data_IF_145459265040
#
_entry.id   IF_145459265040
#
_cell.length_a   1.000
_cell.length_b   1.000
_cell.length_c   1.000
_cell.angle_alpha   90.00
_cell.angle_beta   90.00
_cell.angle_gamma   90.00
#
_symmetry.space_group_name_H-M   'P 1'
#
loop_
_entity.id
_entity.type
_entity.pdbx_description
1 polymer ?
#
# COMPACT_ATOMS: atom_id res chain seq x y z
N UNK A 1 2.97 -3.29 2.80
CA UNK A 1 3.69 -3.99 3.97
C UNK A 1 4.84 -3.30 3.86
N UNK A 2 5.28 -2.14 4.50
CA UNK A 2 6.63 -2.02 4.13
C UNK A 2 8.05 -2.40 4.74
N UNK A 3 8.69 -2.75 4.17
CA UNK A 3 10.03 -4.02 3.87
C UNK A 3 11.55 -3.34 4.99
N UNK A 4 11.20 -1.95 5.02
CA UNK A 4 12.41 -0.96 5.50
C UNK A 4 13.80 -1.86 4.97
N UNK A 5 13.89 -1.73 3.25
CA UNK A 5 14.63 -2.11 2.83
C UNK A 5 14.31 -3.87 2.13
N UNK A 6 14.14 -4.19 1.07
CA UNK A 6 14.00 -5.44 0.92
C UNK A 6 14.80 -6.28 0.59
N UNK A 7 16.62 -5.79 -0.11
CA UNK A 7 17.57 -6.69 -0.45
C UNK A 7 18.17 -7.16 0.48
N UNK A 8 18.30 -6.80 1.55
CA UNK A 8 18.84 -6.88 2.76
C UNK A 8 20.67 -7.55 2.30
N UNK A 9 21.06 -6.57 2.04
CA UNK A 9 22.37 -7.17 0.93
C UNK A 9 23.43 -7.99 1.51
N UNK A 10 23.59 -7.59 2.81
CA UNK A 10 24.18 -8.36 3.91
C UNK A 10 23.52 -9.72 4.52
N UNK A 11 22.64 -9.86 4.49
CA UNK A 11 21.24 -10.90 4.87
C UNK A 11 20.38 -11.58 4.26
N UNK A 12 21.08 -11.96 3.35
CA UNK A 12 20.33 -12.91 1.81
C UNK A 12 19.58 -14.20 1.62
N UNK A 13 20.05 -15.01 2.86
CA UNK A 13 19.44 -16.20 3.68
C UNK A 13 18.10 -15.63 4.39
N UNK A 14 17.99 -14.63 5.23
CA UNK A 14 16.84 -13.83 5.74
C UNK A 14 15.70 -13.28 5.01
N UNK A 15 16.70 -12.86 4.01
CA UNK A 15 15.43 -12.28 2.44
C UNK A 15 14.86 -13.69 2.05
N UNK A 16 15.54 -14.73 1.57
CA UNK A 16 14.79 -15.91 1.06
C UNK A 16 14.12 -16.40 2.33
N UNK A 17 13.97 -16.81 3.68
CA UNK A 17 13.19 -17.03 4.38
C UNK A 17 12.24 -15.94 4.73
N UNK A 18 12.13 -14.78 4.51
CA UNK A 18 11.07 -14.02 4.79
C UNK A 18 10.18 -13.94 3.33
N UNK A 19 10.81 -14.17 2.36
CA UNK A 19 10.10 -14.61 0.82
C UNK A 19 9.00 -15.51 1.25
N UNK A 20 9.72 -16.78 1.49
CA UNK A 20 9.06 -18.11 2.01
C UNK A 20 8.04 -17.81 2.58
N UNK A 21 7.86 -17.15 3.75
CA UNK A 21 7.32 -17.02 4.80
C UNK A 21 5.84 -16.02 4.05
N UNK A 22 6.40 -15.22 3.54
CA UNK A 22 4.63 -14.52 2.75
C UNK A 22 4.16 -15.07 1.14
N UNK A 23 5.00 -16.64 0.87
CA UNK A 23 4.36 -17.38 -0.23
C UNK A 23 3.54 -17.76 1.20
N UNK A 24 3.95 -18.86 2.42
CA UNK A 24 3.28 -19.21 3.35
C UNK A 24 1.67 -18.81 3.91
N UNK A 25 1.23 -17.98 3.53
CA UNK A 25 0.69 -17.07 4.17
C UNK A 25 -0.67 -16.89 2.90
N UNK A 26 -1.15 -17.57 1.94
CA UNK A 26 -1.77 -17.39 1.07
C UNK A 26 -2.58 -16.32 0.88
N UNK A 27 -1.33 -15.42 0.25
CA UNK A 27 -2.04 -14.01 0.22
C UNK A 27 -1.45 -13.83 -1.60
N UNK A 28 -3.03 -13.63 -2.22
CA UNK A 28 -2.90 -13.40 -4.15
C UNK A 28 -1.82 -11.81 -4.25
N UNK A 29 -2.10 -10.87 -3.72
CA UNK A 29 -1.45 -9.98 -3.81
C UNK A 29 -1.08 -9.21 -3.10
N UNK A 30 0.32 -9.28 -2.79
CA UNK A 30 1.08 -8.35 -2.07
C UNK A 30 1.77 -7.03 -2.59
N UNK A 31 1.84 -6.13 -1.60
CA UNK A 31 2.27 -4.95 -1.99
C UNK A 31 3.20 -4.46 -1.02
N UNK A 32 4.10 -4.36 -1.51
CA UNK A 32 5.71 -3.98 -1.06
C UNK A 32 5.75 -2.27 -1.04
N UNK A 33 5.78 -1.71 0.58
CA UNK A 33 6.80 -0.11 0.77
C UNK A 33 8.26 -0.45 0.71
N UNK A 34 8.98 1.04 0.59
CA UNK A 34 10.36 0.67 1.12
C UNK A 34 11.10 -0.36 0.44
N UNK A 35 10.66 -0.77 -0.53
CA UNK A 35 11.32 -1.99 -1.26
C UNK A 35 13.09 -1.15 -1.64
N UNK A 36 13.36 -0.31 -1.67
CA UNK A 36 14.63 0.11 -1.87
C UNK A 36 15.16 -0.83 -3.54
N UNK A 37 14.26 -1.40 -4.01
CA UNK A 37 14.68 -2.19 -5.33
C UNK A 37 14.99 -1.37 -6.58
N UNK A 38 16.00 -0.45 -6.79
CA UNK A 38 16.39 0.42 -7.48
C UNK A 38 17.30 0.02 -8.56
N UNK A 39 17.85 -1.37 -9.11
CA UNK A 39 18.32 -1.69 -9.71
C UNK A 39 18.07 -2.98 -10.42
N UNK A 40 17.91 -2.97 -11.80
CA UNK A 40 17.59 -4.22 -12.83
C UNK A 40 18.28 -5.59 -11.92
N UNK A 41 19.16 -5.58 -10.82
CA UNK A 41 19.85 -6.97 -10.23
C UNK A 41 18.80 -7.16 -9.47
N UNK A 42 18.52 -6.44 -8.76
CA UNK A 42 17.38 -6.53 -7.26
C UNK A 42 15.92 -7.01 -8.03
N UNK A 43 15.84 -6.42 -9.28
CA UNK A 43 14.52 -7.14 -9.86
C UNK A 43 14.95 -8.44 -10.25
N UNK A 44 16.06 -8.24 -11.28
CA UNK A 44 15.72 -10.11 -11.29
C UNK A 44 15.65 -10.95 -10.47
N UNK A 45 16.48 -10.87 -9.46
CA UNK A 45 16.45 -11.47 -8.39
C UNK A 45 15.36 -11.55 -7.39
N UNK A 46 13.87 -10.78 -7.25
CA UNK A 46 12.92 -10.48 -6.70
C UNK A 46 11.97 -11.61 -7.63
N UNK A 47 12.46 -11.06 -8.85
CA UNK A 47 11.36 -12.19 -9.90
C UNK A 47 11.71 -13.49 -9.64
N UNK A 48 12.62 -14.04 -9.54
CA UNK A 48 13.33 -15.48 -9.55
C UNK A 48 12.56 -15.97 -8.09
N UNK A 49 12.77 -14.82 -6.97
CA UNK A 49 12.49 -15.61 -5.92
C UNK A 49 10.96 -15.76 -5.63
N UNK A 50 10.43 -14.29 -5.57
CA UNK A 50 8.52 -14.51 -5.68
C UNK A 50 8.18 -15.48 -6.84
N UNK A 51 8.55 -16.11 -7.70
CA UNK A 51 8.20 -17.10 -8.94
C UNK A 51 6.73 -16.73 -9.11
N UNK A 52 6.44 -15.23 -9.62
CA UNK A 52 5.34 -14.49 -9.61
C UNK A 52 5.40 -14.82 -11.25
N UNK A 53 3.72 -14.75 -11.57
CA UNK A 53 3.43 -14.34 -12.90
C UNK A 53 3.65 -12.80 -13.47
N UNK A 54 3.23 -11.89 -12.22
CA UNK A 54 3.33 -10.37 -12.50
C UNK A 54 3.61 -10.19 -11.51
N UNK A 55 4.92 -9.14 -11.68
CA UNK A 55 5.59 -8.03 -10.86
C UNK A 55 5.81 -7.16 -11.43
N UNK A 56 5.41 -5.76 -10.36
CA UNK A 56 6.16 -4.41 -10.83
C UNK A 56 6.72 -3.29 -9.92
N UNK A 57 7.38 -3.29 -10.25
CA UNK A 57 8.63 -2.33 -9.33
C UNK A 57 8.77 -0.85 -9.41
N UNK A 58 9.05 0.22 -8.33
CA UNK A 58 9.07 1.15 -8.24
C UNK A 58 10.34 1.04 -7.13
N UNK A 59 11.00 2.32 -7.70
CA UNK A 59 12.22 2.65 -6.62
C UNK A 59 11.62 2.26 -5.01
N UNK A 60 10.58 2.59 -5.01
CA UNK A 60 10.10 2.84 -3.54
C UNK A 60 8.88 1.63 -3.16
N UNK A 61 8.43 0.88 -3.94
CA UNK A 61 7.21 0.36 -4.20
C UNK A 61 7.44 -1.17 -4.87
N UNK A 62 6.94 -2.12 -4.44
CA UNK A 62 6.82 -3.14 -5.18
C UNK A 62 5.39 -4.36 -4.86
N UNK A 63 4.52 -4.25 -6.37
CA UNK A 63 3.78 -4.72 -6.74
C UNK A 63 3.59 -6.39 -7.25
N UNK A 64 3.22 -7.66 -6.23
CA UNK A 64 3.81 -8.70 -6.27
C UNK A 64 2.12 -9.75 -6.39
N UNK A 65 2.27 -10.28 -7.45
CA UNK A 65 1.06 -11.43 -7.80
C UNK A 65 1.39 -12.83 -7.38
N UNK A 66 0.86 -13.49 -6.31
CA UNK A 66 1.17 -14.67 -6.24
C UNK A 66 0.08 -15.80 -6.52
N UNK A 67 -1.09 -14.86 -7.08
CA UNK A 67 -2.29 -15.92 -7.56
C UNK A 67 -1.59 -16.24 -9.43
N UNK A 68 -2.17 -17.25 -9.42
CA UNK A 68 -2.07 -17.69 -11.05
C UNK A 68 -3.69 -16.97 -11.75
N UNK A 69 -4.25 -16.74 -11.48
CA UNK A 69 -5.17 -16.32 -11.81
C UNK A 69 -5.99 -14.62 -11.72
N UNK A 70 -4.29 -13.97 -11.49
CA UNK A 70 -4.36 -12.65 -11.49
C UNK A 70 -3.02 -12.49 -12.15
N UNK A 71 -3.31 -11.43 -13.22
CA UNK A 71 -2.87 -10.61 -14.30
C UNK A 71 -2.50 -9.20 -14.03
N UNK A 72 -1.27 -8.47 -14.02
CA UNK A 72 -1.70 -7.33 -13.72
C UNK A 72 -1.33 -6.67 -15.32
N UNK A 73 -2.42 -5.40 -15.85
CA UNK A 73 -2.33 -5.44 -17.20
C UNK A 73 -2.03 -3.41 -17.19
N UNK A 74 -1.66 -3.00 -18.16
CA UNK A 74 -1.52 -1.47 -17.91
C UNK A 74 -2.91 -0.82 -17.59
N UNK A 75 -3.18 0.01 -17.04
CA UNK A 75 -4.11 0.75 -16.44
C UNK A 75 -4.86 1.57 -17.83
N UNK A 76 -4.33 1.51 -18.70
CA UNK A 76 -5.36 2.22 -20.21
C UNK A 76 -6.03 0.73 -20.53
N UNK A 77 -6.16 -0.41 -19.81
CA UNK A 77 -7.27 -1.38 -20.91
C UNK A 77 -7.96 -1.98 -19.75
N UNK A 78 -9.27 -1.92 -19.98
CA UNK A 78 -10.72 -2.69 -19.18
C UNK A 78 -10.30 -3.11 -17.88
N UNK A 79 -10.41 -2.50 -17.16
CA UNK A 79 -9.78 -2.95 -15.39
C UNK A 79 -11.61 -3.55 -14.97
N UNK A 80 -11.62 -4.61 -14.48
CA UNK A 80 -12.49 -5.53 -13.64
C UNK A 80 -12.15 -5.33 -11.87
N UNK A 81 -10.92 -4.42 -12.08
CA UNK A 81 -10.88 -3.35 -10.87
C UNK A 81 -9.27 -2.76 -10.77
N UNK A 82 -8.93 -1.81 -10.29
CA UNK A 82 -7.41 -0.95 -10.54
C UNK A 82 -7.29 -1.19 -8.78
N UNK A 83 -5.73 -1.42 -8.46
CA UNK A 83 -4.98 -1.30 -7.47
C UNK A 83 -4.27 -0.24 -7.71
N UNK A 84 -4.22 0.84 -6.87
CA UNK A 84 -3.46 2.35 -6.47
C UNK A 84 -2.94 1.45 -5.46
N UNK A 85 -0.62 1.88 -5.36
CA UNK A 85 -0.46 2.45 -4.38
C UNK A 85 0.71 3.26 -4.18
N UNK A 86 0.65 3.70 -2.96
CA UNK A 86 1.14 4.89 -2.97
C UNK A 86 2.22 5.05 -1.68
N UNK A 87 3.13 5.55 -1.85
CA UNK A 87 4.33 5.73 -0.65
C UNK A 87 4.77 7.07 -0.73
N UNK A 88 4.00 7.42 0.79
CA UNK A 88 4.10 8.75 0.52
C UNK A 88 5.27 9.32 1.35
N UNK A 89 5.71 10.80 1.40
CA UNK A 89 7.05 11.13 1.90
C UNK A 89 6.66 11.09 3.70
N UNK A 90 8.09 11.14 4.26
CA UNK A 90 7.92 11.49 5.41
C UNK A 90 8.25 13.01 5.49
N UNK A 91 8.80 13.77 4.66
CA UNK A 91 9.23 15.08 4.58
C UNK A 91 7.37 15.58 4.63
N UNK A 92 6.78 16.36 5.54
CA UNK A 92 5.54 17.41 5.96
C UNK A 92 5.19 18.18 4.57
N UNK A 93 6.44 18.75 3.90
CA UNK A 93 6.14 19.80 2.84
C UNK A 93 5.86 18.79 1.51
N UNK A 94 6.77 17.54 1.33
CA UNK A 94 6.58 16.76 -0.05
C UNK A 94 5.32 15.93 0.23
N UNK A 95 5.12 15.31 1.14
CA UNK A 95 3.72 14.90 1.78
C UNK A 95 2.86 15.50 0.93
N UNK A 96 2.61 17.05 1.68
CA UNK A 96 1.25 17.74 1.52
C UNK A 96 1.30 18.23 -0.26
N UNK A 97 2.68 18.24 -0.88
CA UNK A 97 2.07 18.39 -2.44
C UNK A 97 1.88 17.32 -3.03
N UNK A 98 2.88 16.33 -2.99
CA UNK A 98 2.34 14.78 -3.27
C UNK A 98 0.67 14.94 -3.52
N UNK A 99 0.30 14.41 -2.02
CA UNK A 99 -1.21 14.47 -2.39
C UNK A 99 -2.18 15.84 -3.00
N UNK A 100 -1.70 16.35 -2.31
CA UNK A 100 -2.34 18.27 -3.59
C UNK A 100 -2.45 17.40 -4.97
N UNK A 101 -1.42 17.38 -5.46
CA UNK A 101 -1.29 16.79 -7.23
C UNK A 101 -1.82 15.37 -7.54
N UNK A 102 -1.81 14.57 -6.31
CA UNK A 102 -2.59 13.16 -6.47
C UNK A 102 -4.29 13.02 -7.34
N UNK A 103 -4.76 14.05 -6.66
CA UNK A 103 -6.30 14.20 -7.29
C UNK A 103 -6.54 14.67 -8.72
N UNK A 104 -5.66 15.48 -8.81
CA UNK A 104 -5.35 15.91 -10.10
C UNK A 104 -5.05 15.26 -11.44
N UNK A 105 -4.32 13.88 -10.68
CA UNK A 105 -3.36 12.89 -11.58
C UNK A 105 -4.62 11.80 -11.95
N UNK A 106 -5.33 12.24 -13.09
CA UNK A 106 -6.38 11.28 -13.82
C UNK A 106 -6.29 9.94 -14.25
N UNK A 107 -4.95 9.53 -14.12
CA UNK A 107 -4.38 8.23 -14.66
C UNK A 107 -4.68 7.37 -12.90
N UNK A 108 -4.52 7.73 -12.17
CA UNK A 108 -4.31 7.11 -10.99
C UNK A 108 -5.93 6.82 -10.26
N UNK A 109 -6.44 7.97 -10.20
CA UNK A 109 -7.86 8.15 -9.51
C UNK A 109 -9.27 7.64 -10.86
N UNK A 110 -10.00 6.73 -10.98
CA UNK A 110 -10.29 6.11 -11.80
C UNK A 110 -11.47 7.14 -12.21
N UNK A 111 -12.03 7.34 -13.10
CA UNK A 111 -13.30 8.31 -13.57
C UNK A 111 -14.71 7.75 -13.04
N UNK A 112 -14.63 6.67 -12.98
CA UNK A 112 -15.76 5.22 -12.80
C UNK A 112 -15.18 5.11 -11.07
N UNK A 113 -16.24 5.47 -10.17
CA UNK A 113 -15.97 5.28 -8.65
C UNK A 113 -16.25 3.79 -8.57
N UNK A 114 -15.79 2.92 -9.06
CA UNK A 114 -15.69 1.73 -8.92
C UNK A 114 -14.79 0.58 -8.91
N UNK A 115 -14.77 -0.40 -7.75
CA UNK A 115 -13.80 -1.65 -7.98
C UNK A 115 -12.39 -1.03 -7.87
N UNK A 116 -12.15 0.35 -6.59
CA UNK A 116 -10.69 0.76 -6.77
C UNK A 116 -10.19 0.21 -5.36
N UNK A 117 -8.86 -0.51 -5.28
CA UNK A 117 -8.64 -0.22 -3.51
C UNK A 117 -7.45 0.77 -3.92
N UNK A 118 -7.19 1.09 -2.78
CA UNK A 118 -5.82 2.25 -2.16
C UNK A 118 -4.95 1.10 -1.55
N UNK A 119 -3.94 1.02 -1.62
CA UNK A 119 -3.30 0.62 -0.36
C UNK A 119 -2.05 1.42 -0.42
N UNK A 120 -1.89 1.87 0.54
CA UNK A 120 -1.15 3.22 1.11
C UNK A 120 -0.21 3.27 2.25
N UNK A 121 0.92 3.68 2.61
CA UNK A 121 1.48 4.07 3.15
C UNK A 121 1.82 5.72 3.18
N UNK A 122 1.15 6.36 4.44
CA UNK A 122 0.77 7.50 4.21
C UNK A 122 2.16 8.45 5.17
N UNK A 123 2.73 7.64 5.91
CA UNK A 123 3.60 8.83 6.95
C UNK A 123 3.09 9.44 7.91
N UNK A 124 1.55 9.53 8.19
CA UNK A 124 0.86 10.35 8.28
C UNK A 124 -0.03 9.18 9.22
N UNK A 125 -1.04 9.55 9.78
CA UNK A 125 -2.36 9.26 10.76
C UNK A 125 -3.88 9.97 10.64
N UNK A 126 -4.43 9.73 9.47
CA UNK A 126 -4.83 10.04 8.80
C UNK A 126 -6.63 10.51 9.99
N UNK A 127 -7.07 9.24 10.85
CA UNK A 127 -7.81 9.31 11.46
C UNK A 127 -8.07 10.45 12.90
N UNK A 128 -6.52 10.12 13.29
CA UNK A 128 -6.06 11.07 14.08
C UNK A 128 -6.82 12.67 14.31
N UNK A 129 -7.76 12.91 15.60
CA UNK A 129 -8.16 14.55 15.88
C UNK A 129 -6.98 15.40 15.88
N UNK A 130 -5.64 14.74 15.64
CA UNK A 130 -4.40 15.55 15.45
C UNK A 130 -4.56 15.80 14.07
N UNK A 131 -5.49 14.89 12.76
CA UNK A 131 -4.57 15.23 11.59
C UNK A 131 -5.18 16.52 11.04
N UNK A 132 -6.05 17.28 11.82
CA UNK A 132 -6.70 18.48 11.84
C UNK A 132 -6.06 19.65 11.60
N UNK A 133 -4.54 19.03 11.76
CA UNK A 133 -3.52 20.16 11.21
C UNK A 133 -2.36 20.12 10.44
N UNK A 134 -3.06 20.50 8.96
CA UNK A 134 -1.95 21.28 8.25
C UNK A 134 -1.40 19.93 7.56
N UNK A 135 -1.29 18.97 8.02
CA UNK A 135 -0.46 17.60 7.27
C UNK A 135 -1.09 16.74 6.05
N UNK A 136 -2.40 16.87 5.65
CA UNK A 136 -2.79 16.75 4.25
C UNK A 136 -3.68 17.57 3.90
N UNK A 137 -3.58 17.69 2.60
CA UNK A 137 -4.82 18.71 1.38
C UNK A 137 -5.88 18.52 2.30
N UNK A 138 -7.10 19.47 2.90
CA UNK A 138 -8.67 19.27 3.06
C UNK A 138 -8.74 18.40 1.97
N UNK A 139 -8.50 18.73 0.93
CA UNK A 139 -9.60 18.09 -0.26
C UNK A 139 -9.42 16.69 -0.23
N UNK A 140 -7.76 16.09 0.03
CA UNK A 140 -7.87 14.91 0.10
C UNK A 140 -8.00 14.15 0.91
N UNK A 141 -8.56 14.51 2.54
CA UNK A 141 -9.30 14.26 2.77
C UNK A 141 -10.79 14.10 3.02
N UNK A 142 -11.03 14.96 2.51
CA UNK A 142 -12.56 14.86 1.77
C UNK A 142 -12.84 13.57 1.19
N UNK A 143 -11.60 13.91 -0.03
CA UNK A 143 -12.38 12.51 -1.17
C UNK A 143 -12.10 11.21 -0.36
N UNK A 144 -10.86 11.22 0.44
CA UNK A 144 -11.09 9.80 1.20
C UNK A 144 -11.87 9.74 2.11
N UNK A 145 -12.68 10.86 2.92
CA UNK A 145 -13.81 11.09 3.56
C UNK A 145 -14.96 10.10 3.06
N UNK A 146 -15.52 10.70 1.32
CA UNK A 146 -16.13 10.95 0.95
C UNK A 146 -16.44 9.64 -0.15
N UNK A 147 -15.37 9.28 -0.52
CA UNK A 147 -15.27 7.74 -1.58
C UNK A 147 -14.47 6.75 -1.10
N UNK A 148 -14.20 6.82 -0.19
CA UNK A 148 -13.17 5.85 0.35
C UNK A 148 -13.87 5.34 1.90
N UNK A 149 -13.91 3.76 1.70
CA UNK A 149 -13.82 2.99 3.02
C UNK A 149 -12.68 2.21 4.03
N UNK A 150 -11.85 2.56 4.77
CA UNK A 150 -10.84 2.07 6.04
C UNK A 150 -11.36 0.47 5.76
N UNK A 151 -10.57 -0.11 4.57
CA UNK A 151 -11.07 -2.02 5.63
C UNK A 151 -10.93 -2.59 6.69
N UNK A 152 -9.96 -1.39 7.38
CA UNK A 152 -8.90 -2.21 8.29
C UNK A 152 -9.53 -2.32 10.06
N UNK A 153 -9.54 -0.88 9.91
CA UNK A 153 -10.37 -0.23 10.88
C UNK A 153 -11.93 -0.47 10.67
N UNK A 154 -12.79 -0.62 11.69
CA UNK A 154 -13.86 -0.80 12.33
C UNK A 154 -14.56 0.52 12.32
N UNK A 155 -15.68 0.63 11.59
CA UNK A 155 -16.65 2.08 11.82
C UNK A 155 -16.94 2.18 13.63
N UNK A 156 -16.19 3.09 13.98
CA UNK A 156 -16.72 3.55 15.77
C UNK A 156 -15.07 3.09 16.79
N UNK A 157 -14.24 2.29 16.05
CA UNK A 157 -12.90 2.11 16.30
C UNK A 157 -11.85 2.77 15.96
N UNK A 158 -10.79 2.86 17.17
CA UNK A 158 -9.54 3.10 16.77
C UNK A 158 -8.63 2.40 15.85
N UNK A 159 -8.06 2.68 14.79
CA UNK A 159 -6.94 2.29 14.09
C UNK A 159 -5.97 1.54 15.01
N UNK A 160 -5.82 0.46 14.80
CA UNK A 160 -4.84 -0.34 15.25
C UNK A 160 -2.85 0.39 14.53
N UNK A 161 -2.44 0.57 15.18
CA UNK A 161 -1.05 0.75 15.19
C UNK A 161 0.12 0.03 14.18
N UNK A 162 0.12 0.68 13.20
CA UNK A 162 0.83 -0.09 12.26
C UNK A 162 2.68 -0.03 12.01
N UNK A 163 3.34 1.20 12.98
CA UNK A 163 4.24 1.43 13.01
C UNK A 163 4.16 1.92 14.41
N UNK A 164 5.54 1.57 14.98
CA UNK A 164 6.30 1.89 16.55
C UNK A 164 7.79 2.73 16.42
N UNK A 165 7.37 3.29 16.88
CA UNK A 165 9.06 3.88 17.70
C UNK A 165 8.84 3.69 19.47
N UNK A 166 9.95 4.05 19.72
CA UNK A 166 10.31 3.52 21.32
C UNK A 166 9.38 4.41 22.37
N UNK A 167 8.76 5.67 21.67
CA UNK A 167 7.76 5.73 22.90
C UNK A 167 6.43 6.28 22.31
N UNK A 168 6.49 5.55 21.01
CA UNK A 168 5.01 6.06 20.10
C UNK A 168 4.51 4.97 19.16
N UNK A 169 3.35 5.18 18.99
CA UNK A 169 2.56 4.09 17.93
C UNK A 169 1.58 5.16 17.07
N UNK A 170 1.65 4.96 16.17
CA UNK A 170 0.91 5.15 15.01
C UNK A 170 0.09 5.02 13.73
N UNK A 171 -0.68 4.66 13.24
CA UNK A 171 -1.22 4.32 12.19
C UNK A 171 -0.56 4.45 10.71
N UNK A 172 0.13 4.34 9.84
CA UNK A 172 0.12 4.91 8.84
C UNK A 172 0.15 4.16 7.72
N UNK A 173 -0.30 2.83 7.53
CA UNK A 173 -0.58 1.92 6.66
C UNK A 173 -2.47 2.15 6.89
N UNK A 174 -2.85 1.72 5.65
CA UNK A 174 -4.45 1.94 5.22
C UNK A 174 -4.40 1.10 4.15
N UNK A 175 -5.49 -0.24 4.36
CA UNK A 175 -6.34 -0.26 3.24
C UNK A 175 -7.70 0.06 2.56
N UNK A 176 -7.97 0.90 1.48
CA UNK A 176 -8.82 2.31 1.56
C UNK A 176 -9.62 0.95 0.22
N UNK A 177 -10.53 1.07 0.07
CA UNK A 177 -11.45 0.45 -0.85
C UNK A 177 -12.83 1.68 -1.16
N UNK A 178 -13.18 1.55 -2.47
CA UNK A 178 -14.34 2.36 -2.72
C UNK A 178 -15.46 1.49 -2.08
N UNK A 179 -16.49 2.49 -1.97
CA UNK A 179 -17.91 2.29 -1.19
C UNK A 179 -18.34 1.06 -1.88
N UNK A 180 -18.15 0.93 -3.35
CA UNK A 180 -18.54 -0.29 -3.90
C UNK A 180 -18.49 -1.87 -3.70
N UNK A 181 -16.89 -1.79 -3.14
CA UNK A 181 -16.70 -2.94 -2.56
C UNK A 181 -16.48 -3.17 -1.50
N UNK A 182 -16.85 -2.60 -0.65
CA UNK A 182 -17.04 -2.42 1.04
C UNK A 182 -17.80 -3.66 1.17
N UNK A 183 -18.92 -4.02 0.71
CA UNK A 183 -19.68 -5.29 1.66
C UNK A 183 -19.13 -6.63 0.78
N UNK A 184 -18.08 -6.64 0.22
CA UNK A 184 -16.71 -7.57 -0.22
C UNK A 184 -16.08 -8.00 0.66
N UNK A 185 -15.76 -6.94 1.87
CA UNK A 185 -14.40 -7.08 2.27
C UNK A 185 -14.92 -8.29 3.56
N UNK A 186 -13.99 -9.25 3.79
CA UNK A 186 -14.45 -9.63 4.62
C UNK A 186 -12.48 -10.30 5.21
N UNK A 187 -13.45 -10.23 6.78
CA UNK A 187 -11.76 -10.86 7.55
C UNK A 187 -10.84 -9.74 7.45
N UNK A 188 -10.90 -8.82 8.20
CA UNK A 188 -9.89 -7.79 8.14
C UNK A 188 -8.64 -7.93 8.95
N UNK A 189 -7.39 -8.56 8.86
CA UNK A 189 -6.35 -8.20 9.84
C UNK A 189 -5.48 -7.75 9.31
N UNK A 190 -4.97 -7.53 10.83
CA UNK A 190 -3.40 -6.85 11.30
C UNK A 190 -2.72 -7.70 11.97
N UNK A 191 -1.24 -8.11 11.22
CA UNK A 191 -0.32 -8.71 11.81
C UNK A 191 1.03 -8.11 11.63
N UNK A 192 2.01 -8.62 12.46
CA UNK A 192 3.29 -8.28 12.31
C UNK A 192 4.56 -9.40 12.05
N UNK A 193 5.09 -8.76 11.08
CA UNK A 193 6.55 -9.92 11.20
C UNK A 193 7.47 -9.60 12.02
N UNK A 194 7.75 -9.89 12.76
CA UNK A 194 9.23 -9.68 13.90
C UNK A 194 10.55 -10.28 13.17
#
# INVERSE_FOLDING_TARGET
MNCRGLPKVGHSESRSFFICHLHSQGIDILVLQETYASSSMFHSTFDQQFRSSSLLWSPHCGVVCLSPHIIFTDPLFKPCGRIGVIYVSTSQTLRYCFLASLLSTSDFIPPNTSNFILLSNFNHAIHSHYALGRRAPADWLQFIDINMTDCITLRGQHPLPTFYQSLSSTTIDYIFVFSDLHPRTTDPQVSYIH
#
